data_IF_879927009147
#
_entry.id   IF_879927009147
#
_cell.length_a   1.000
_cell.length_b   1.000
_cell.length_c   1.000
_cell.angle_alpha   90.00
_cell.angle_beta   90.00
_cell.angle_gamma   90.00
#
_symmetry.space_group_name_H-M   'P 1'
#
loop_
_entity.id
_entity.type
_entity.pdbx_description
1 polymer ?
#
# COMPACT_ATOMS: atom_id res chain seq x y z
N UNK A 1 39.99 12.44 -2.61
CA UNK A 1 38.77 12.53 -2.80
C UNK A 1 37.69 11.99 -2.41
N UNK A 2 36.65 12.79 -1.33
CA UNK A 2 35.98 12.08 -0.49
C UNK A 2 35.01 11.11 -1.10
N UNK A 3 35.13 9.55 -1.05
CA UNK A 3 33.90 8.70 -0.94
C UNK A 3 32.62 8.68 -0.12
N UNK A 4 32.35 9.32 -0.35
CA UNK A 4 31.05 9.27 0.79
C UNK A 4 29.42 9.99 -0.03
N UNK A 5 28.56 9.33 -0.60
CA UNK A 5 27.78 9.43 -0.93
C UNK A 5 26.75 8.42 -1.05
N UNK A 6 26.97 7.11 -0.56
CA UNK A 6 26.38 5.74 -0.19
C UNK A 6 25.44 6.01 0.87
N UNK A 7 25.61 6.55 1.97
CA UNK A 7 24.82 6.54 3.17
C UNK A 7 23.84 7.17 3.40
N UNK A 8 23.60 8.42 3.01
CA UNK A 8 22.78 9.75 2.58
C UNK A 8 21.79 8.87 1.99
N UNK A 9 22.07 8.13 0.41
CA UNK A 9 21.12 7.67 -0.43
C UNK A 9 20.11 6.40 0.04
N UNK A 10 21.26 5.56 1.05
CA UNK A 10 20.69 4.52 1.90
C UNK A 10 19.79 4.77 2.44
N UNK A 11 20.04 5.84 3.48
CA UNK A 11 19.20 6.40 4.48
C UNK A 11 17.63 7.16 3.72
N UNK A 12 17.57 7.83 2.56
CA UNK A 12 16.58 8.33 1.90
C UNK A 12 15.92 7.13 1.39
N UNK A 13 16.52 5.64 0.95
CA UNK A 13 15.89 4.13 0.42
C UNK A 13 14.91 3.55 1.52
N UNK A 14 15.70 4.08 2.64
CA UNK A 14 14.99 3.13 3.77
C UNK A 14 14.30 3.66 4.05
N UNK A 15 13.96 5.36 4.64
CA UNK A 15 12.85 6.07 5.03
C UNK A 15 11.77 6.01 3.81
N UNK A 16 12.19 5.78 2.57
CA UNK A 16 10.84 5.98 1.54
C UNK A 16 10.29 4.86 0.86
N UNK A 17 11.38 4.06 0.77
CA UNK A 17 11.24 2.77 -0.02
C UNK A 17 10.66 1.66 0.93
N UNK A 18 11.28 1.56 2.07
CA UNK A 18 10.37 0.85 2.93
C UNK A 18 9.02 0.66 3.68
N UNK A 19 8.37 2.05 3.36
CA UNK A 19 7.01 1.89 3.36
C UNK A 19 6.27 1.50 2.27
N UNK A 20 7.17 1.69 1.02
CA UNK A 20 6.58 1.75 -0.55
C UNK A 20 6.43 0.00 -0.53
N UNK A 21 7.11 -1.06 0.13
CA UNK A 21 7.73 -2.13 -0.08
C UNK A 21 6.89 -2.76 0.87
N UNK A 22 6.25 -2.39 1.63
CA UNK A 22 5.73 -3.09 2.85
C UNK A 22 3.99 -3.02 2.14
N UNK A 23 3.93 -1.47 1.96
CA UNK A 23 2.25 -1.40 1.05
C UNK A 23 2.27 -2.32 0.10
N UNK A 24 3.06 -2.76 -0.92
CA UNK A 24 3.21 -3.59 -1.76
C UNK A 24 2.77 -4.95 -1.48
N UNK A 25 3.95 -5.38 -0.51
CA UNK A 25 3.74 -6.32 0.18
C UNK A 25 2.41 -6.99 0.88
N UNK A 26 1.99 -6.30 1.46
CA UNK A 26 0.38 -6.02 1.78
C UNK A 26 -0.65 -6.30 0.79
N UNK A 27 -0.32 -5.91 -0.44
CA UNK A 27 -1.44 -5.90 -1.75
C UNK A 27 -1.97 -7.29 -1.68
N UNK A 28 -1.63 -8.52 -2.21
CA UNK A 28 -1.96 -9.61 -2.16
C UNK A 28 -2.45 -10.25 -1.13
N UNK A 29 -2.62 -9.80 0.39
CA UNK A 29 -3.39 -10.08 1.31
C UNK A 29 -4.66 -9.15 1.26
N UNK A 30 -4.36 -7.92 1.40
CA UNK A 30 -5.41 -7.22 0.70
C UNK A 30 -6.85 -7.51 0.07
N UNK A 31 -5.73 -8.09 -0.99
CA UNK A 31 -7.19 -8.51 -2.37
C UNK A 31 -7.39 -9.87 -1.50
N UNK A 32 -7.18 -10.90 -1.33
CA UNK A 32 -7.36 -11.89 -0.86
C UNK A 32 -8.42 -11.71 0.10
N UNK A 33 -8.42 -10.62 0.88
CA UNK A 33 -9.37 -10.14 1.88
C UNK A 33 -10.74 -9.78 1.50
N UNK A 34 -10.28 -8.53 0.61
CA UNK A 34 -11.34 -7.70 0.00
C UNK A 34 -12.35 -8.60 -1.00
N UNK A 35 -11.83 -9.17 -2.00
CA UNK A 35 -12.84 -10.27 -2.48
C UNK A 35 -14.11 -11.02 -2.13
N UNK A 36 -13.89 -12.19 -1.32
CA UNK A 36 -15.04 -12.57 -0.68
C UNK A 36 -15.66 -11.92 0.09
N UNK A 37 -15.55 -10.71 0.49
CA UNK A 37 -15.95 -9.69 1.36
C UNK A 37 -17.39 -8.72 0.23
N UNK A 38 -16.80 -8.49 -0.90
CA UNK A 38 -16.66 -7.23 -1.70
C UNK A 38 -17.39 -8.08 -2.74
N UNK A 39 -16.96 -8.89 -3.24
CA UNK A 39 -17.61 -9.37 -4.83
C UNK A 39 -18.91 -9.81 -4.52
N UNK A 40 -19.59 -10.58 -3.79
CA UNK A 40 -20.63 -11.27 -3.65
C UNK A 40 -21.72 -10.00 -3.61
N UNK A 41 -21.67 -8.83 -3.02
CA UNK A 41 -22.17 -7.70 -2.86
C UNK A 41 -22.34 -6.90 -3.81
N UNK A 42 -20.82 -6.41 -4.64
CA UNK A 42 -20.84 -5.83 -6.03
C UNK A 42 -21.83 -6.83 -6.73
N UNK A 43 -21.69 -7.93 -7.06
CA UNK A 43 -22.28 -8.91 -8.11
C UNK A 43 -23.76 -9.05 -7.52
N UNK A 44 -24.31 -9.05 -6.62
CA UNK A 44 -25.93 -8.56 -6.53
C UNK A 44 -26.56 -7.44 -7.16
N UNK A 45 -25.48 -6.32 -7.14
CA UNK A 45 -25.57 -4.92 -7.20
C UNK A 45 -25.74 -4.84 -8.58
N UNK A 46 -24.38 -5.38 -9.29
CA UNK A 46 -24.15 -4.88 -10.79
C UNK A 46 -25.21 -6.22 -11.70
N UNK A 47 -24.91 -7.23 -10.98
CA UNK A 47 -25.34 -8.32 -12.16
C UNK A 47 -24.22 -8.83 -13.07
N UNK A 48 -23.00 -7.93 -13.12
CA UNK A 48 -22.00 -8.08 -14.26
C UNK A 48 -20.80 -8.00 -13.84
N UNK A 49 -20.17 -9.30 -14.20
CA UNK A 49 -18.79 -9.63 -13.38
C UNK A 49 -17.55 -8.93 -13.81
N UNK A 50 -17.42 -8.18 -15.33
CA UNK A 50 -16.70 -7.35 -15.59
C UNK A 50 -16.54 -6.27 -14.52
N UNK A 51 -17.82 -5.66 -14.16
CA UNK A 51 -18.21 -4.06 -13.61
C UNK A 51 -17.77 -4.56 -11.92
N UNK A 52 -18.67 -5.98 -11.77
CA UNK A 52 -18.14 -6.27 -10.19
C UNK A 52 -15.90 -6.39 -10.01
N UNK A 53 -15.54 -6.58 -11.14
CA UNK A 53 -13.90 -7.45 -11.27
C UNK A 53 -13.27 -6.06 -11.21
N UNK A 54 -13.76 -4.56 -11.93
CA UNK A 54 -13.41 -3.28 -12.27
C UNK A 54 -13.52 -2.43 -10.77
N UNK A 55 -14.70 -2.79 -10.30
CA UNK A 55 -15.07 -2.42 -8.56
C UNK A 55 -14.13 -2.88 -7.59
N UNK A 56 -13.84 -4.03 -7.72
CA UNK A 56 -12.80 -4.71 -6.32
C UNK A 56 -11.97 -4.02 -6.91
N UNK A 57 -10.98 -4.37 -8.09
CA UNK A 57 -10.10 -3.63 -8.21
C UNK A 57 -9.54 -2.07 -7.73
N UNK A 58 -10.69 -1.23 -8.34
CA UNK A 58 -10.64 0.34 -8.05
C UNK A 58 -10.73 0.07 -6.46
N UNK A 59 -11.66 -0.21 -5.44
CA UNK A 59 -11.45 -0.46 -4.06
C UNK A 59 -9.70 -1.02 -3.55
N UNK A 60 -9.42 -2.26 -3.98
CA UNK A 60 -8.29 -2.91 -3.22
C UNK A 60 -6.84 -1.33 -3.50
N UNK A 61 -6.83 -0.66 -4.83
CA UNK A 61 -5.83 0.07 -5.25
C UNK A 61 -6.51 1.20 -3.60
N UNK A 62 -7.48 1.68 -3.75
CA UNK A 62 -7.81 2.36 -2.82
C UNK A 62 -7.13 2.15 -1.63
N UNK A 63 -7.97 1.36 -1.13
CA UNK A 63 -7.25 0.58 0.24
C UNK A 63 -5.81 0.20 0.93
N UNK A 64 -5.22 -0.26 -1.18
CA UNK A 64 -3.41 -0.13 -0.84
C UNK A 64 -3.10 0.92 -0.58
N UNK A 65 -3.55 2.40 -1.55
CA UNK A 65 -3.17 3.73 -1.27
C UNK A 65 -3.10 4.25 -0.01
N UNK A 66 -4.61 3.61 0.63
CA UNK A 66 -4.56 4.13 2.12
C UNK A 66 -3.54 3.82 3.13
N UNK A 67 -3.44 2.35 3.01
CA UNK A 67 -2.20 1.74 3.85
C UNK A 67 -1.25 2.68 3.59
N UNK A 68 -0.48 2.73 2.21
CA UNK A 68 0.90 3.07 2.03
C UNK A 68 0.80 4.58 2.96
N UNK A 69 -0.16 5.60 2.70
CA UNK A 69 -0.70 6.87 3.57
C UNK A 69 -0.38 7.14 5.24
N UNK A 70 -1.21 5.61 5.24
CA UNK A 70 -0.57 5.37 6.92
C UNK A 70 0.57 5.03 7.29
N UNK A 71 1.15 4.15 6.66
CA UNK A 71 2.61 4.02 6.90
C UNK A 71 3.48 5.22 7.04
N UNK A 72 3.31 5.69 5.89
CA UNK A 72 3.97 6.81 5.42
C UNK A 72 4.17 8.17 6.88
N UNK A 73 2.84 7.86 7.32
CA UNK A 73 2.41 9.07 8.67
C UNK A 73 3.13 7.67 9.82
N UNK A 74 2.95 6.74 10.32
CA UNK A 74 3.25 6.11 10.99
C UNK A 74 4.88 6.29 11.61
N UNK A 75 5.64 5.75 10.31
CA UNK A 75 7.02 5.59 9.72
C UNK A 75 8.02 7.08 9.90
N UNK A 76 6.99 8.49 9.53
CA UNK A 76 7.61 9.95 10.08
C UNK A 76 7.23 9.98 11.72
N UNK A 77 6.14 9.59 12.18
CA UNK A 77 6.56 9.41 13.97
C UNK A 77 7.32 8.47 14.37
N UNK A 78 8.13 7.67 13.65
CA UNK A 78 8.57 6.62 14.16
C UNK A 78 10.13 6.90 13.91
N UNK A 79 10.29 7.78 13.11
CA UNK A 79 11.62 8.20 13.00
C UNK A 79 11.73 9.59 13.47
N UNK A 80 10.88 10.21 13.97
CA UNK A 80 11.18 11.69 14.86
C UNK A 80 11.76 11.38 16.36
N UNK A 81 11.16 10.29 16.53
CA UNK A 81 11.89 9.65 17.82
C UNK A 81 13.23 8.98 18.08
N UNK A 82 13.70 8.87 17.44
CA UNK A 82 15.59 8.80 17.19
C UNK A 82 15.83 9.71 16.78
N UNK A 83 15.82 11.02 16.53
CA UNK A 83 16.51 12.00 16.62
C UNK A 83 16.69 13.08 17.64
#
# INVERSE_FOLDING_TARGET
MKRLPDSDRKKRFMKTGLPIMLGIAWAPIIWILVIPLLTPVLFTLTGSWPVTQGGVLLIVLFVTYLLLKVFMRLGTKFYSNNQ
#
